data_IF_405577551204
#
_entry.id   IF_405577551204
#
_cell.length_a   1.000
_cell.length_b   1.000
_cell.length_c   1.000
_cell.angle_alpha   90.00
_cell.angle_beta   90.00
_cell.angle_gamma   90.00
#
_symmetry.space_group_name_H-M   'P 1'
#
loop_
_entity.id
_entity.type
_entity.pdbx_description
1 polymer ?
#
# COMPACT_ATOMS: atom_id res chain seq x y z
N UNK A 1 -15.59 -8.37 -11.55
CA UNK A 1 -15.29 -7.13 -10.49
C UNK A 1 -14.11 -7.10 -10.71
N UNK A 2 -13.10 -6.45 -10.49
CA UNK A 2 -11.55 -6.86 -10.06
C UNK A 2 -11.55 -5.75 -8.88
N UNK A 3 -10.38 -6.36 -7.98
CA UNK A 3 -9.71 -5.82 -6.72
C UNK A 3 -8.61 -6.27 -6.88
N UNK A 4 -7.79 -5.07 -5.80
CA UNK A 4 -6.49 -4.62 -6.39
C UNK A 4 -5.44 -5.33 -4.54
N UNK A 5 -4.90 -5.78 -4.50
CA UNK A 5 -4.12 -5.83 -3.29
C UNK A 5 -3.04 -4.70 -2.93
N UNK A 6 -2.72 -3.69 -1.92
CA UNK A 6 -1.71 -2.80 -1.65
C UNK A 6 -0.84 -3.62 -0.88
N UNK A 7 0.65 -3.94 -1.68
CA UNK A 7 1.16 -4.84 -0.89
C UNK A 7 3.06 -3.95 -0.73
N UNK A 8 3.59 -4.05 0.33
CA UNK A 8 4.92 -3.07 0.42
C UNK A 8 6.14 -3.92 -0.21
N UNK A 9 6.99 -3.49 -0.88
CA UNK A 9 7.92 -4.22 -1.19
C UNK A 9 8.87 -4.51 0.20
N UNK A 10 9.32 -5.85 0.27
CA UNK A 10 10.48 -6.65 1.48
C UNK A 10 11.93 -6.21 1.02
N UNK A 11 12.47 -5.40 -0.10
CA UNK A 11 13.75 -4.83 -0.04
C UNK A 11 13.35 -3.22 0.31
N UNK A 12 12.51 -2.44 -0.53
CA UNK A 12 12.83 -0.78 0.21
C UNK A 12 11.47 -0.52 1.12
N UNK A 13 10.29 -0.85 0.69
CA UNK A 13 9.25 -1.53 1.70
C UNK A 13 8.40 -0.34 1.22
N UNK A 14 8.63 0.12 -0.13
CA UNK A 14 7.25 1.02 -0.89
C UNK A 14 5.97 0.17 -0.45
N UNK A 15 5.00 1.17 -0.64
CA UNK A 15 3.41 0.94 -1.00
C UNK A 15 3.71 0.37 -2.73
N UNK A 16 2.99 -0.60 -2.73
CA UNK A 16 2.61 -0.49 -4.60
C UNK A 16 1.46 -1.29 -4.56
N UNK A 17 0.65 -1.86 -5.57
CA UNK A 17 -0.60 -2.28 -5.78
C UNK A 17 -0.63 -2.96 -7.00
N UNK A 18 -1.21 -4.09 -7.00
CA UNK A 18 -1.19 -5.30 -8.26
C UNK A 18 -2.41 -5.81 -8.27
N UNK A 19 -2.96 -6.25 -9.54
CA UNK A 19 -4.29 -7.20 -9.44
C UNK A 19 -3.99 -8.18 -8.83
N UNK A 20 -5.08 -8.52 -7.88
CA UNK A 20 -5.55 -9.93 -6.93
C UNK A 20 -4.66 -11.00 -7.83
N UNK A 21 -4.98 -11.63 -8.89
CA UNK A 21 -5.07 -12.94 -9.90
C UNK A 21 -3.53 -12.08 -10.23
N UNK A 22 -2.23 -11.47 -9.88
CA UNK A 22 -0.75 -11.59 -10.58
C UNK A 22 -0.34 -12.18 -9.45
N UNK A 23 0.88 -13.24 -10.18
CA UNK A 23 2.07 -13.57 -9.36
C UNK A 23 3.03 -13.03 -8.62
N UNK A 24 3.24 -12.03 -9.24
CA UNK A 24 4.29 -11.31 -9.26
C UNK A 24 4.50 -9.82 -9.57
N UNK A 25 5.01 -8.55 -8.85
CA UNK A 25 5.17 -7.46 -9.39
C UNK A 25 6.39 -6.69 -9.39
N UNK A 26 6.70 -5.79 -10.40
CA UNK A 26 7.82 -5.50 -10.11
C UNK A 26 7.89 -3.99 -9.23
N UNK A 27 8.92 -3.47 -7.95
CA UNK A 27 8.33 -2.47 -7.47
C UNK A 27 9.41 -1.70 -8.68
N UNK A 28 8.17 -0.14 -8.13
CA UNK A 28 8.78 0.66 -9.15
C UNK A 28 9.62 1.78 -8.62
N UNK A 29 9.72 1.56 -7.70
CA UNK A 29 11.17 2.10 -7.17
C UNK A 29 12.47 1.75 -7.26
N UNK A 30 12.52 0.50 -6.77
CA UNK A 30 13.88 -0.44 -6.72
C UNK A 30 14.23 -1.48 -7.48
N UNK A 31 12.89 -1.62 -8.33
CA UNK A 31 13.00 -3.01 -9.70
C UNK A 31 13.35 -4.27 -8.80
N UNK A 32 12.77 -4.42 -7.70
CA UNK A 32 13.02 -5.57 -6.99
C UNK A 32 11.37 -6.40 -7.17
N UNK A 33 11.65 -7.43 -7.39
CA UNK A 33 10.57 -8.28 -7.71
C UNK A 33 9.84 -8.97 -6.42
N UNK A 34 8.45 -8.51 -6.34
CA UNK A 34 7.60 -8.85 -4.84
C UNK A 34 6.85 -10.18 -5.40
N UNK A 35 7.25 -11.00 -4.94
CA UNK A 35 6.16 -12.41 -5.15
C UNK A 35 5.06 -12.31 -4.20
N UNK A 36 4.15 -12.16 -5.04
CA UNK A 36 2.82 -11.84 -4.47
C UNK A 36 2.01 -13.35 -3.60
N UNK A 37 2.99 -14.53 -3.53
CA UNK A 37 2.75 -15.70 -2.66
C UNK A 37 3.40 -15.72 -1.68
N UNK A 38 4.28 -14.72 -1.88
CA UNK A 38 5.32 -14.71 0.04
C UNK A 38 4.98 -13.94 0.45
N UNK A 39 4.81 -12.40 -0.21
CA UNK A 39 4.04 -10.92 1.00
C UNK A 39 3.29 -10.75 1.07
N UNK A 40 2.82 -10.49 2.55
CA UNK A 40 1.67 -10.55 2.86
C UNK A 40 0.74 -9.15 2.07
N UNK A 41 -0.41 -9.39 1.73
CA UNK A 41 -1.41 -8.32 1.34
C UNK A 41 -1.68 -6.86 2.55
N UNK A 42 -1.18 -6.06 2.12
CA UNK A 42 -1.49 -5.69 2.90
C UNK A 42 -2.70 -4.61 3.56
N UNK A 43 -3.78 -4.57 2.49
CA UNK A 43 -5.17 -4.17 2.02
C UNK A 43 -5.37 -4.23 0.14
N UNK A 44 -6.92 -4.72 0.64
CA UNK A 44 -7.33 -4.79 -0.54
C UNK A 44 -8.56 -3.94 -1.15
N UNK A 45 -8.35 -3.06 -2.34
CA UNK A 45 -9.35 -2.32 -2.64
C UNK A 45 -10.07 -2.59 -3.67
N UNK A 46 -11.42 -2.23 -3.69
CA UNK A 46 -12.32 -2.81 -4.71
C UNK A 46 -11.49 -2.17 -6.23
N UNK A 47 -10.92 -0.68 -6.28
CA UNK A 47 -10.59 -0.32 -7.16
C UNK A 47 -9.39 0.11 -7.30
N UNK A 48 -8.41 0.42 -9.19
CA UNK A 48 -7.18 0.73 -8.88
C UNK A 48 -7.14 2.08 -8.91
N UNK A 49 -8.25 3.09 -8.39
CA UNK A 49 -8.24 4.64 -8.35
C UNK A 49 -8.22 4.06 -6.73
N UNK A 50 -8.53 3.38 -5.87
CA UNK A 50 -8.78 3.48 -4.14
C UNK A 50 -7.46 3.62 -4.00
N UNK A 51 -6.91 2.24 -4.60
CA UNK A 51 -5.23 2.12 -4.30
C UNK A 51 -4.24 2.80 -4.47
N UNK A 52 -4.10 3.87 -5.56
CA UNK A 52 -3.39 4.90 -6.07
C UNK A 52 -3.73 6.10 -4.75
N UNK A 53 -5.28 6.33 -4.74
CA UNK A 53 -5.63 7.18 -3.40
C UNK A 53 -5.01 6.90 -2.29
N UNK A 54 -4.98 6.08 -1.83
CA UNK A 54 -4.61 5.44 -0.70
C UNK A 54 -2.79 5.91 -0.54
N UNK A 55 -2.13 4.91 -2.11
CA UNK A 55 -0.74 5.29 -1.90
C UNK A 55 -0.09 6.69 -1.55
N UNK A 56 -0.59 7.60 -2.72
CA UNK A 56 -0.55 8.78 -2.56
C UNK A 56 -0.66 9.86 -1.17
N UNK A 57 -1.74 8.91 -0.68
CA UNK A 57 -2.26 9.87 0.86
C UNK A 57 -1.16 9.48 1.61
N UNK A 58 -0.60 8.41 1.74
CA UNK A 58 0.38 7.56 2.87
C UNK A 58 1.60 8.23 2.20
N UNK A 59 2.11 8.97 0.80
CA UNK A 59 3.41 9.31 0.86
C UNK A 59 3.47 10.65 0.77
N UNK A 60 2.00 11.37 1.68
CA UNK A 60 2.24 12.91 1.09
C UNK A 60 2.35 12.75 3.00
N UNK A 61 1.05 11.93 3.84
CA UNK A 61 1.44 11.95 4.99
C UNK A 61 2.80 12.18 6.15
N UNK A 62 3.71 10.97 4.85
CA UNK A 62 4.94 10.84 5.67
C UNK A 62 6.15 11.86 5.38
N UNK A 63 6.01 12.88 4.23
CA UNK A 63 6.80 13.60 4.08
C UNK A 63 6.07 14.50 4.55
N UNK A 64 4.57 15.17 4.63
CA UNK A 64 4.30 15.73 5.69
C UNK A 64 4.65 15.97 7.46
N UNK A 65 5.28 14.85 7.77
CA UNK A 65 5.52 14.66 9.15
C UNK A 65 6.53 14.80 9.22
N UNK A 66 7.60 14.55 7.89
CA UNK A 66 8.90 14.10 8.14
C UNK A 66 9.30 12.20 8.51
N UNK A 67 8.55 11.61 8.71
CA UNK A 67 8.69 10.37 8.99
C UNK A 67 9.06 9.18 7.70
N UNK A 68 9.66 8.48 8.00
CA UNK A 68 10.00 7.03 6.83
C UNK A 68 8.69 6.10 7.05
N UNK A 69 7.84 6.16 7.97
CA UNK A 69 6.70 5.13 7.97
C UNK A 69 6.48 5.38 8.74
N UNK A 70 4.84 4.38 8.58
CA UNK A 70 3.75 4.63 9.24
C UNK A 70 4.20 3.94 11.25
N UNK A 71 3.32 4.51 12.14
CA UNK A 71 3.56 3.72 13.59
C UNK A 71 2.66 2.77 13.45
N UNK A 72 2.63 1.60 14.31
CA UNK A 72 1.91 0.39 14.24
C UNK A 72 0.39 1.16 14.16
N UNK A 73 0.13 1.98 15.26
CA UNK A 73 -1.38 2.23 15.35
C UNK A 73 -1.96 2.82 14.16
N UNK A 74 -1.33 3.50 13.20
CA UNK A 74 -1.42 3.98 12.35
C UNK A 74 -1.83 3.14 11.24
N UNK A 75 -0.76 2.24 11.61
CA UNK A 75 -0.86 1.11 10.29
C UNK A 75 -1.80 0.07 10.42
N UNK A 76 -2.67 0.12 11.83
CA UNK A 76 -4.13 -0.30 12.08
C UNK A 76 -5.27 -0.03 11.64
N UNK A 77 -5.08 1.32 11.80
CA UNK A 77 -6.04 1.91 11.45
C UNK A 77 -6.39 2.20 9.73
N UNK A 78 -5.50 2.30 8.69
CA UNK A 78 -5.16 1.90 7.54
C UNK A 78 -5.52 1.03 6.90
N UNK A 79 -5.35 -0.24 7.82
CA UNK A 79 -5.74 -1.38 7.31
C UNK A 79 -7.19 -1.84 8.11
N UNK A 80 -7.37 -1.54 8.58
CA UNK A 80 -9.29 -1.91 9.22
C UNK A 80 -10.07 -0.61 8.51
N UNK A 81 -9.33 0.58 8.41
CA UNK A 81 -10.55 1.31 7.61
C UNK A 81 -9.66 2.27 7.19
N UNK A 82 -9.28 2.32 6.09
CA UNK A 82 -8.58 3.50 5.44
C UNK A 82 -8.85 4.82 4.63
N UNK A 83 -10.39 4.49 4.56
CA UNK A 83 -11.53 5.50 4.35
C UNK A 83 -11.19 6.30 5.61
N UNK A 84 -11.58 6.10 6.62
CA UNK A 84 -11.23 6.60 7.97
C UNK A 84 -10.27 7.60 7.53
N UNK A 85 -9.12 6.46 7.86
CA UNK A 85 -8.10 7.58 8.20
C UNK A 85 -7.88 8.41 7.06
N UNK A 86 -8.18 8.30 5.98
CA UNK A 86 -8.24 9.42 4.30
C UNK A 86 -8.76 10.99 4.89
N UNK A 87 -9.73 10.49 5.25
CA UNK A 87 -10.62 11.91 5.99
C UNK A 87 -9.97 12.39 6.61
N UNK A 88 -9.07 11.88 8.06
CA UNK A 88 -8.40 12.33 9.46
C UNK A 88 -6.83 12.72 8.72
N UNK A 89 -6.46 12.07 7.63
CA UNK A 89 -4.82 12.74 6.73
C UNK A 89 -5.09 14.03 6.50
#
# INVERSE_FOLDING_TARGET
MSSYWVVRCPNCREFTYTDKYGKWKLCPVCGEVISLSEVPVYLEVNDFSGAEELISAVHRYLQHTGRVDLHPEEDALVRNNYTEWLKSA
#
